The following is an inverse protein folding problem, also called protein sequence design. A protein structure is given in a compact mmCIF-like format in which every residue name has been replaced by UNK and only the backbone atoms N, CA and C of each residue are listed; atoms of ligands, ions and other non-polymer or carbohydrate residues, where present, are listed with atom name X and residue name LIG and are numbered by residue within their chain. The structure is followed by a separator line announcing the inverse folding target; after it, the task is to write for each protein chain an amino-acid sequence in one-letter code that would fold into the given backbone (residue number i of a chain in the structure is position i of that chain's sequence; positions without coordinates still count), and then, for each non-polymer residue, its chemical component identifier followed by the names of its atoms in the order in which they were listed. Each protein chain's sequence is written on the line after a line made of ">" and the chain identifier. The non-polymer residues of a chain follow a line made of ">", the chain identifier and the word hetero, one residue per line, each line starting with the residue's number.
data_IF_946301050356
#
_entry.id   IF_946301050356
#
_cell.length_a   1.000
_cell.length_b   1.000
_cell.length_c   1.000
_cell.angle_alpha   90.00
_cell.angle_beta   90.00
_cell.angle_gamma   90.00
#
_symmetry.space_group_name_H-M   'P 1'
#
loop_
_entity.id
_entity.type
_entity.pdbx_description
1 polymer ?
#
# COMPACT_ATOMS: atom_id res chain seq x y z
N UNK A 1 -0.85 -4.68 77.39
CA UNK A 1 -1.15 -3.61 77.00
C UNK A 1 -0.57 -3.36 75.54
N UNK A 2 -1.75 -3.55 74.90
CA UNK A 2 -1.76 -3.68 73.21
C UNK A 2 -2.89 -2.54 72.89
N UNK A 3 -2.06 -1.27 72.64
CA UNK A 3 -3.17 -0.16 71.85
C UNK A 3 -3.85 -0.42 70.53
N UNK A 4 -5.14 -0.83 70.07
CA UNK A 4 -5.79 -0.52 69.03
C UNK A 4 -5.94 0.67 68.46
N UNK A 5 -5.47 0.83 67.18
CA UNK A 5 -5.49 1.66 66.93
C UNK A 5 -6.73 1.37 65.48
N UNK A 6 -7.89 2.44 65.83
CA UNK A 6 -8.90 2.22 64.40
C UNK A 6 -8.31 3.29 63.46
N UNK A 7 -8.10 2.59 62.38
CA UNK A 7 -8.05 3.61 61.25
C UNK A 7 -9.64 3.52 60.48
N UNK A 8 -10.07 4.53 60.54
CA UNK A 8 -11.38 5.29 59.44
C UNK A 8 -11.19 5.35 58.36
N UNK A 9 -11.89 4.39 57.65
CA UNK A 9 -12.33 4.46 55.93
C UNK A 9 -12.59 5.32 56.00
N UNK A 10 -12.26 6.28 55.19
CA UNK A 10 -13.15 7.55 54.58
C UNK A 10 -13.15 7.71 53.18
N UNK A 11 -14.32 6.66 52.53
CA UNK A 11 -14.45 7.12 51.31
C UNK A 11 -14.90 8.03 50.38
N UNK A 12 -14.28 9.15 49.73
CA UNK A 12 -14.29 9.74 49.06
C UNK A 12 -15.46 9.52 47.99
N UNK A 13 -16.70 9.40 48.16
CA UNK A 13 -17.92 9.60 47.13
C UNK A 13 -17.11 10.81 46.15
N UNK A 14 -16.35 10.46 45.13
CA UNK A 14 -15.83 10.60 43.29
C UNK A 14 -17.09 11.20 43.02
N UNK A 15 -17.32 12.23 43.15
CA UNK A 15 -19.06 12.63 42.41
C UNK A 15 -18.78 12.60 41.34
N UNK A 16 -18.63 11.40 40.18
CA UNK A 16 -18.38 11.72 38.98
C UNK A 16 -19.32 11.32 37.61
N UNK A 17 -19.97 12.94 37.64
CA UNK A 17 -20.56 13.65 37.12
C UNK A 17 -20.17 12.77 35.22
N UNK A 18 -21.23 11.78 34.81
CA UNK A 18 -21.12 11.59 33.69
C UNK A 18 -21.86 12.96 32.99
N UNK A 19 -20.56 13.40 32.28
CA UNK A 19 -21.21 13.94 31.00
C UNK A 19 -22.04 13.29 29.65
N UNK A 20 -23.16 13.60 30.48
CA UNK A 20 -24.14 12.74 29.42
C UNK A 20 -24.30 14.22 28.11
N UNK A 21 -23.45 14.20 27.27
CA UNK A 21 -23.81 14.85 26.39
C UNK A 21 -25.27 14.56 25.51
N UNK A 22 -26.10 15.46 25.58
CA UNK A 22 -27.37 15.73 25.51
C UNK A 22 -26.81 15.72 24.50
N UNK A 23 -27.30 15.04 23.30
CA UNK A 23 -27.05 14.98 21.56
C UNK A 23 -28.61 14.65 21.62
N UNK A 24 -29.08 16.12 20.37
CA UNK A 24 -30.28 16.26 20.43
C UNK A 24 -31.42 15.37 19.41
N UNK A 25 -32.43 14.88 20.29
CA UNK A 25 -33.15 13.56 20.15
C UNK A 25 -33.04 13.48 18.25
N UNK A 26 -33.02 15.24 18.06
CA UNK A 26 -33.62 15.07 16.50
C UNK A 26 -32.44 14.97 15.03
N UNK A 27 -31.20 15.59 15.64
CA UNK A 27 -30.01 14.79 15.04
C UNK A 27 -29.73 13.27 15.41
N UNK A 28 -29.95 12.70 16.58
CA UNK A 28 -29.62 11.22 16.67
C UNK A 28 -30.99 10.46 15.06
N UNK A 29 -32.18 11.07 15.32
CA UNK A 29 -33.31 10.68 14.40
C UNK A 29 -32.63 10.84 12.84
N UNK A 30 -32.54 11.80 12.59
CA UNK A 30 -31.67 12.33 11.03
C UNK A 30 -30.25 11.57 11.05
N UNK A 31 -29.44 11.36 11.67
CA UNK A 31 -28.07 10.34 11.66
C UNK A 31 -29.13 8.96 11.27
N UNK A 32 -29.63 8.49 12.38
CA UNK A 32 -30.08 7.16 11.85
C UNK A 32 -31.03 6.79 10.88
N UNK A 33 -31.83 8.11 10.50
CA UNK A 33 -32.27 7.84 9.50
C UNK A 33 -31.82 7.58 8.23
N UNK A 34 -30.56 8.73 8.09
CA UNK A 34 -29.72 8.96 6.92
C UNK A 34 -28.87 7.30 7.06
N UNK A 35 -28.52 6.70 8.10
CA UNK A 35 -27.60 5.03 8.41
C UNK A 35 -29.37 4.45 7.94
N UNK A 36 -30.27 3.95 8.09
CA UNK A 36 -30.93 3.40 7.82
C UNK A 36 -30.69 3.41 6.50
N UNK A 37 -30.82 4.19 5.75
CA UNK A 37 -30.79 3.93 3.88
C UNK A 37 -29.33 3.71 3.43
N UNK A 38 -28.62 2.77 4.33
CA UNK A 38 -27.41 2.30 3.53
C UNK A 38 -27.41 1.09 4.41
N UNK A 39 -27.46 0.70 5.39
CA UNK A 39 -27.35 -1.03 5.85
C UNK A 39 -27.52 -1.98 4.86
N UNK A 40 -27.81 -1.79 3.27
CA UNK A 40 -27.57 -2.61 2.66
C UNK A 40 -25.78 -3.05 2.15
N UNK A 41 -25.35 -1.82 2.89
CA UNK A 41 -23.61 -2.56 2.72
C UNK A 41 -23.08 -3.01 4.06
N UNK A 42 -23.64 -4.01 4.95
CA UNK A 42 -22.92 -4.31 6.01
C UNK A 42 -22.08 -5.51 5.36
N UNK A 43 -21.01 -5.15 5.41
CA UNK A 43 -20.00 -6.54 5.35
C UNK A 43 -19.97 -7.76 6.28
N UNK A 44 -20.64 -8.48 5.78
CA UNK A 44 -20.44 -9.72 6.83
C UNK A 44 -19.02 -9.82 7.56
N UNK A 45 -19.53 -10.36 8.82
CA UNK A 45 -17.79 -10.59 9.43
C UNK A 45 -17.02 -11.27 8.87
N UNK A 46 -17.09 -12.35 8.02
CA UNK A 46 -16.32 -13.22 6.91
C UNK A 46 -15.96 -12.48 6.03
N UNK A 47 -16.48 -11.58 5.40
CA UNK A 47 -15.60 -10.47 4.28
C UNK A 47 -14.90 -10.10 5.21
N UNK A 48 -15.02 -9.06 6.31
CA UNK A 48 -13.98 -8.39 7.06
C UNK A 48 -12.80 -8.72 7.05
N UNK A 49 -13.02 -9.83 8.04
CA UNK A 49 -12.33 -10.85 8.45
C UNK A 49 -11.42 -11.42 7.12
N UNK A 50 -11.30 -10.96 5.85
CA UNK A 50 -11.24 -12.43 5.05
C UNK A 50 -9.99 -10.83 4.51
N UNK A 51 -10.82 -9.76 4.29
CA UNK A 51 -10.11 -8.24 3.74
C UNK A 51 -8.99 -8.06 4.87
N UNK A 52 -9.04 -8.03 6.01
CA UNK A 52 -8.13 -7.62 7.08
C UNK A 52 -7.04 -8.78 6.78
N UNK A 53 -7.28 -10.30 6.51
CA UNK A 53 -6.22 -11.12 6.40
C UNK A 53 -5.41 -11.06 5.21
N UNK A 54 -5.99 -10.79 4.01
CA UNK A 54 -5.66 -10.93 2.96
C UNK A 54 -4.52 -9.47 2.78
N UNK A 55 -4.96 -8.47 3.36
CA UNK A 55 -4.25 -7.24 3.39
C UNK A 55 -2.93 -7.47 4.41
N UNK A 56 -3.32 -7.93 5.57
CA UNK A 56 -2.00 -8.38 6.33
C UNK A 56 -0.89 -9.46 5.52
N UNK A 57 -1.44 -10.57 4.73
CA UNK A 57 -0.50 -11.35 4.37
C UNK A 57 0.58 -10.19 3.24
N UNK A 58 -0.35 -9.69 2.36
CA UNK A 58 0.25 -9.14 1.16
C UNK A 58 1.25 -7.82 1.81
N UNK A 59 0.79 -7.53 2.81
CA UNK A 59 1.48 -6.52 3.62
C UNK A 59 3.12 -7.14 4.03
N UNK A 60 2.46 -8.21 4.71
CA UNK A 60 4.06 -9.22 5.55
C UNK A 60 4.56 -9.86 4.10
N UNK A 61 3.98 -10.22 3.01
CA UNK A 61 4.72 -10.79 1.72
C UNK A 61 6.07 -9.57 1.53
N UNK A 62 5.36 -8.31 0.95
CA UNK A 62 6.10 -7.56 0.08
C UNK A 62 6.75 -6.77 1.45
N UNK A 63 6.69 -7.03 2.77
CA UNK A 63 8.11 -5.86 3.38
C UNK A 63 8.85 -7.28 3.77
N UNK A 64 8.80 -8.90 3.54
CA UNK A 64 9.52 -9.42 3.39
C UNK A 64 10.80 -9.37 2.60
N UNK A 65 10.22 -9.16 1.25
CA UNK A 65 11.12 -9.15 0.57
C UNK A 65 11.03 -7.76 -0.23
N UNK A 66 11.13 -6.22 0.72
CA UNK A 66 11.52 -5.43 0.69
C UNK A 66 13.12 -5.32 1.86
N UNK A 67 12.90 -6.19 2.60
CA UNK A 67 13.82 -6.17 4.00
C UNK A 67 15.17 -6.51 2.84
N UNK A 68 14.49 -8.07 2.56
CA UNK A 68 15.21 -9.16 1.79
C UNK A 68 16.42 -8.39 0.93
N UNK A 69 15.51 -7.40 -0.06
CA UNK A 69 16.57 -6.73 -0.97
C UNK A 69 17.14 -5.71 -0.38
N UNK A 70 16.85 -5.07 1.12
CA UNK A 70 18.02 -3.70 1.45
C UNK A 70 19.17 -4.47 1.56
N UNK A 71 18.94 -5.57 2.54
CA UNK A 71 19.93 -6.89 2.74
C UNK A 71 20.54 -7.08 1.22
N UNK A 72 20.14 -7.61 0.83
CA UNK A 72 20.60 -8.28 -0.71
C UNK A 72 21.71 -7.43 -1.52
N UNK A 73 21.95 -5.67 -1.23
CA UNK A 73 22.78 -4.93 -1.84
C UNK A 73 23.94 -4.76 -0.51
N UNK A 74 24.88 -5.25 -1.49
CA UNK A 74 26.49 -4.46 -0.26
C UNK A 74 26.78 -2.74 -0.17
N UNK A 75 27.01 -2.74 0.80
CA UNK A 75 27.87 -1.24 0.88
C UNK A 75 28.19 -0.65 -0.63
N UNK A 76 29.43 -2.07 -0.65
CA UNK A 76 30.13 -1.36 -2.04
C UNK A 76 29.42 -1.10 -2.87
N UNK A 77 28.24 -1.66 -3.78
CA UNK A 77 27.65 -0.97 -5.02
C UNK A 77 27.06 -0.04 -4.91
N UNK A 78 26.52 0.37 -3.39
CA UNK A 78 25.80 1.26 -3.58
C UNK A 78 27.25 2.69 -3.53
N UNK A 79 27.96 2.97 -3.19
CA UNK A 79 29.26 3.64 -3.29
C UNK A 79 29.77 3.27 -4.69
N UNK A 80 29.55 2.32 -5.43
CA UNK A 80 29.95 2.61 -6.43
C UNK A 80 28.35 3.10 -7.87
N UNK A 81 27.10 3.01 -7.05
CA UNK A 81 26.10 3.72 -7.72
C UNK A 81 26.42 5.53 -7.76
N UNK A 82 26.86 5.70 -6.15
CA UNK A 82 27.22 6.76 -6.05
C UNK A 82 28.15 7.53 -6.69
N UNK A 83 29.35 6.92 -6.98
CA UNK A 83 30.39 7.26 -7.82
C UNK A 83 30.25 8.29 -8.84
N UNK A 84 29.36 6.70 -9.68
CA UNK A 84 29.05 7.17 -11.21
C UNK A 84 28.11 8.47 -11.21
N UNK A 85 27.03 8.38 -10.25
CA UNK A 85 26.19 9.57 -10.20
C UNK A 85 27.16 11.11 -9.92
N UNK A 86 28.01 10.92 -9.16
CA UNK A 86 28.63 11.90 -8.73
C UNK A 86 29.84 12.21 -9.67
N UNK A 87 30.27 11.38 -10.40
CA UNK A 87 30.82 11.50 -12.08
C UNK A 87 30.17 12.42 -12.72
N UNK A 88 28.62 12.75 -12.93
CA UNK A 88 28.06 12.61 -13.83
C UNK A 88 27.18 14.23 -13.81
N UNK A 89 26.71 13.86 -12.22
CA UNK A 89 26.13 15.34 -11.68
C UNK A 89 26.81 16.51 -11.60
N UNK A 90 27.99 16.07 -10.77
CA UNK A 90 28.91 17.05 -9.71
C UNK A 90 30.14 17.56 -10.38
N UNK A 91 30.34 18.78 -11.43
CA UNK A 91 31.84 18.82 -11.77
C UNK A 91 32.63 19.30 -10.56
N UNK A 92 32.46 19.59 -9.33
CA UNK A 92 33.31 19.50 -8.40
C UNK A 92 34.07 18.06 -8.18
N UNK A 93 32.96 17.18 -8.16
CA UNK A 93 33.73 15.92 -7.95
C UNK A 93 34.35 15.60 -9.12
N UNK A 94 34.23 15.74 -10.24
CA UNK A 94 35.10 14.92 -11.03
C UNK A 94 36.52 15.57 -11.11
N UNK A 95 36.81 17.11 -10.86
CA UNK A 95 38.05 17.44 -10.67
C UNK A 95 38.68 16.56 -9.50
N UNK A 96 37.85 16.50 -8.22
CA UNK A 96 38.20 15.40 -7.17
C UNK A 96 38.33 14.20 -7.50
N UNK A 97 38.16 13.50 -8.56
CA UNK A 97 38.06 12.15 -8.98
C UNK A 97 39.45 12.21 -9.74
N UNK A 98 39.75 13.08 -10.75
CA UNK A 98 40.80 13.18 -11.26
C UNK A 98 41.93 13.33 -10.33
N UNK A 99 42.03 14.72 -9.44
CA UNK A 99 43.29 14.37 -8.27
C UNK A 99 43.25 13.01 -7.43
N UNK A 100 42.28 12.30 -7.02
CA UNK A 100 42.40 11.38 -6.62
C UNK A 100 43.01 10.04 -7.50
N UNK A 101 42.84 10.07 -9.12
CA UNK A 101 43.21 8.96 -9.79
C UNK A 101 45.02 9.21 -9.86
N UNK A 102 45.48 10.72 -10.04
CA UNK A 102 46.75 11.30 -10.45
C UNK A 102 47.53 10.86 -8.66
N UNK A 103 46.69 10.99 -7.79
CA UNK A 103 47.63 10.64 -6.78
C UNK A 103 48.09 9.15 -6.66
N UNK A 104 47.27 8.22 -7.06
CA UNK A 104 47.76 7.05 -6.94
C UNK A 104 48.49 6.63 -8.36
N UNK A 105 48.83 7.23 -9.20
CA UNK A 105 49.64 6.88 -10.40
C UNK A 105 48.90 5.82 -11.49
N UNK A 106 47.12 6.67 -11.23
CA UNK A 106 46.68 5.66 -12.54
C UNK A 106 46.83 6.30 -13.38
N UNK A 107 46.97 5.56 -14.84
CA UNK A 107 46.94 5.96 -16.34
C UNK A 107 46.10 7.12 -16.67
N UNK A 108 46.08 8.14 -17.49
CA UNK A 108 45.12 9.03 -17.45
C UNK A 108 44.74 8.56 -19.10
N UNK A 109 45.80 7.73 -20.29
CA UNK A 109 45.60 7.66 -21.69
C UNK A 109 45.30 6.27 -21.54
N UNK A 110 44.01 5.84 -22.32
CA UNK A 110 43.80 4.51 -22.95
C UNK A 110 43.16 4.68 -24.19
N UNK A 111 44.19 3.07 -24.78
CA UNK A 111 43.82 3.12 -25.96
C UNK A 111 42.43 1.96 -26.20
N UNK A 112 41.50 2.82 -27.07
CA UNK A 112 40.23 2.26 -26.54
C UNK A 112 39.63 1.14 -28.29
N UNK A 113 40.94 0.90 -29.16
CA UNK A 113 41.04 0.51 -30.09
C UNK A 113 40.78 1.68 -31.30
N UNK A 114 41.10 1.00 -33.10
CA UNK A 114 40.80 1.91 -33.97
C UNK A 114 39.40 1.98 -33.78
N UNK A 115 38.75 3.49 -34.37
CA UNK A 115 37.79 4.24 -34.53
C UNK A 115 36.97 3.67 -35.61
N UNK A 116 36.30 4.11 -36.32
CA UNK A 116 35.57 4.22 -37.11
C UNK A 116 35.92 3.92 -38.77
N UNK A 117 37.27 4.79 -38.47
CA UNK A 117 38.41 5.16 -40.03
C UNK A 117 39.46 4.00 -39.69
N UNK A 118 39.41 3.44 -38.31
CA UNK A 118 40.52 2.54 -38.42
C UNK A 118 41.69 3.78 -38.25
N UNK A 119 41.66 4.44 -37.18
CA UNK A 119 42.62 5.16 -36.33
C UNK A 119 42.50 5.13 -35.56
N UNK A 120 43.93 5.13 -34.01
CA UNK A 120 43.66 4.76 -32.99
C UNK A 120 42.61 5.52 -32.13
N UNK A 121 41.78 5.38 -31.38
CA UNK A 121 40.64 5.91 -30.82
C UNK A 121 41.76 5.91 -29.08
N UNK A 122 42.05 7.11 -28.58
CA UNK A 122 42.52 7.65 -27.22
C UNK A 122 41.90 8.25 -26.53
N UNK A 123 40.76 7.34 -25.35
CA UNK A 123 40.41 7.99 -24.57
C UNK A 123 41.36 8.84 -23.76
N UNK A 124 41.60 10.24 -23.55
CA UNK A 124 41.89 10.93 -22.25
C UNK A 124 40.99 11.17 -21.32
N UNK A 125 40.86 10.37 -19.78
CA UNK A 125 40.90 10.90 -18.85
C UNK A 125 40.44 12.36 -18.86
N UNK A 126 41.32 12.92 -18.29
CA UNK A 126 41.80 14.08 -17.92
C UNK A 126 40.78 15.62 -18.93
N UNK A 127 40.66 15.17 -20.47
CA UNK A 127 39.51 15.81 -20.70
C UNK A 127 37.68 15.16 -20.60
N UNK A 128 38.17 14.08 -20.75
CA UNK A 128 36.40 13.13 -20.25
C UNK A 128 35.91 13.72 -19.29
N UNK A 129 36.82 13.60 -17.84
CA UNK A 129 36.15 14.73 -16.86
C UNK A 129 36.04 16.04 -16.62
N UNK A 130 37.07 16.65 -17.15
CA UNK A 130 36.88 18.19 -17.34
C UNK A 130 35.70 18.49 -18.40
N UNK A 131 35.59 17.77 -19.34
CA UNK A 131 34.26 18.53 -20.22
C UNK A 131 33.14 19.10 -20.01
N UNK A 132 32.33 19.75 -20.26
CA UNK A 132 30.86 20.10 -19.65
C UNK A 132 30.07 19.44 -19.79
N UNK A 133 29.44 18.71 -18.38
CA UNK A 133 28.58 17.62 -19.15
C UNK A 133 27.09 17.97 -18.51
N UNK A 134 25.90 17.96 -18.70
CA UNK A 134 25.02 18.81 -18.97
C UNK A 134 24.10 17.31 -19.12
N UNK A 135 23.77 17.68 -17.17
CA UNK A 135 22.21 16.62 -17.18
C UNK A 135 21.20 17.35 -17.04
N UNK A 136 20.25 16.75 -17.74
CA UNK A 136 18.91 16.98 -17.78
C UNK A 136 18.58 16.93 -15.53
N UNK A 137 17.72 17.70 -14.99
CA UNK A 137 17.56 18.08 -13.72
C UNK A 137 16.35 17.19 -13.52
N UNK A 138 16.47 15.81 -13.88
CA UNK A 138 15.08 15.11 -13.36
C UNK A 138 15.47 14.98 -11.96
N UNK A 139 16.48 15.01 -11.02
CA UNK A 139 16.71 15.26 -9.72
C UNK A 139 17.03 16.66 -8.75
N UNK A 140 16.59 17.71 -9.88
CA UNK A 140 16.60 19.37 -9.07
C UNK A 140 18.46 19.42 -9.36
N UNK A 141 19.15 19.09 -9.49
CA UNK A 141 21.04 19.76 -9.76
C UNK A 141 21.23 20.09 -11.63
N UNK A 142 20.40 19.99 -12.31
CA UNK A 142 20.87 20.23 -13.72
C UNK A 142 21.05 21.28 -14.30
N UNK A 143 22.05 22.31 -14.88
CA UNK A 143 22.10 23.04 -15.45
C UNK A 143 21.38 22.98 -17.26
N UNK A 144 19.94 23.33 -17.66
CA UNK A 144 19.87 23.95 -19.02
C UNK A 144 20.42 23.47 -20.14
N UNK A 145 20.80 22.31 -20.35
CA UNK A 145 21.64 22.22 -21.35
C UNK A 145 21.09 20.91 -22.10
N UNK A 146 20.30 20.89 -22.78
CA UNK A 146 20.12 19.61 -24.01
C UNK A 146 20.96 19.35 -25.33
N UNK A 147 22.28 18.41 -24.87
CA UNK A 147 22.76 18.27 -26.05
C UNK A 147 24.13 17.42 -25.94
N UNK A 148 25.18 17.36 -25.04
CA UNK A 148 26.17 16.33 -24.96
C UNK A 148 26.16 15.18 -24.70
N UNK A 149 25.75 14.32 -25.32
CA UNK A 149 25.36 12.71 -25.37
C UNK A 149 26.99 12.45 -25.26
N UNK A 150 27.52 12.68 -25.77
CA UNK A 150 29.18 12.36 -26.06
C UNK A 150 29.89 12.92 -24.86
N UNK A 151 30.00 13.83 -24.22
CA UNK A 151 30.21 13.94 -22.92
C UNK A 151 29.84 13.38 -21.83
N UNK A 152 28.75 12.67 -21.78
CA UNK A 152 28.32 11.81 -20.75
C UNK A 152 28.72 10.24 -20.73
N UNK A 153 29.00 9.93 -22.38
CA UNK A 153 29.51 8.98 -22.81
C UNK A 153 30.79 8.52 -22.31
N UNK A 154 31.61 9.74 -22.24
CA UNK A 154 33.08 10.16 -22.06
C UNK A 154 33.23 9.52 -20.75
N UNK A 155 32.06 10.37 -20.05
CA UNK A 155 32.67 10.04 -18.43
C UNK A 155 32.44 8.88 -18.01
N UNK A 156 31.16 7.84 -18.74
CA UNK A 156 30.49 7.00 -17.90
C UNK A 156 31.91 5.66 -18.27
N UNK A 157 32.25 5.89 -20.18
CA UNK A 157 33.70 5.26 -20.16
C UNK A 157 34.38 5.58 -19.06
N UNK A 158 35.47 6.54 -18.47
CA UNK A 158 35.94 6.45 -17.04
C UNK A 158 35.27 5.72 -15.99
N UNK A 159 34.06 6.07 -16.01
CA UNK A 159 33.62 5.36 -14.45
C UNK A 159 34.10 3.77 -14.60
N UNK A 160 33.92 3.29 -16.24
CA UNK A 160 34.16 1.82 -16.23
C UNK A 160 35.50 1.52 -16.37
N UNK A 161 36.28 2.60 -16.34
CA UNK A 161 37.81 1.81 -16.33
C UNK A 161 38.50 2.32 -14.77
N UNK A 162 37.57 2.91 -14.28
CA UNK A 162 38.46 3.43 -12.88
C UNK A 162 37.61 3.40 -11.82
N UNK A 163 35.92 2.71 -11.83
CA UNK A 163 35.25 1.66 -11.17
C UNK A 163 36.06 0.70 -9.99
N UNK A 164 36.95 0.21 -9.95
CA UNK A 164 37.31 -0.91 -9.77
C UNK A 164 39.02 -0.27 -8.86
N UNK A 165 39.52 0.39 -9.12
CA UNK A 165 40.66 1.22 -8.98
C UNK A 165 40.28 2.40 -7.90
N UNK A 166 39.40 2.90 -8.21
CA UNK A 166 38.97 4.34 -7.21
C UNK A 166 38.71 3.94 -5.93
N UNK A 167 38.97 5.09 -4.87
CA UNK A 167 38.54 4.59 -3.76
C UNK A 167 38.06 5.00 -2.64
N UNK A 168 36.85 3.83 -3.24
CA UNK A 168 35.47 4.61 -2.74
C UNK A 168 34.57 4.75 -1.79
N UNK A 169 36.14 4.38 -0.35
CA UNK A 169 35.37 5.06 1.06
C UNK A 169 35.82 6.34 0.75
N UNK A 170 36.36 7.31 -0.16
CA UNK A 170 36.40 8.71 0.17
C UNK A 170 35.62 9.53 -0.64
N UNK A 171 34.73 8.75 -1.15
CA UNK A 171 33.24 9.58 -1.56
C UNK A 171 32.26 9.78 -0.59
N UNK A 172 31.99 8.98 0.17
CA UNK A 172 30.81 9.56 1.32
C UNK A 172 31.46 10.68 2.08
N UNK A 173 32.75 11.18 2.35
CA UNK A 173 33.24 12.22 3.19
C UNK A 173 32.97 13.45 2.24
N UNK A 174 33.50 12.79 0.80
CA UNK A 174 33.09 14.45 -0.31
C UNK A 174 32.04 14.65 -0.21
N UNK A 175 30.83 13.58 -0.43
CA UNK A 175 29.21 14.07 -0.59
C UNK A 175 28.81 14.71 0.40
N UNK A 176 29.24 14.37 1.54
CA UNK A 176 28.87 14.46 3.26
C UNK A 176 29.01 16.42 2.98
N UNK A 177 30.42 16.30 2.63
CA UNK A 177 31.01 18.23 3.00
C UNK A 177 30.46 18.87 1.66
N UNK A 178 30.18 17.90 0.55
CA UNK A 178 29.95 19.13 -0.96
C UNK A 178 28.46 19.52 -1.32
N UNK A 179 27.50 18.28 -0.83
CA UNK A 179 26.64 17.49 -1.70
C UNK A 179 25.33 17.91 -0.49
N UNK A 180 24.45 18.58 -1.35
CA UNK A 180 23.01 18.23 -0.01
C UNK A 180 22.32 16.81 -0.57
N UNK A 181 21.91 15.72 0.56
CA UNK A 181 21.88 14.30 0.24
C UNK A 181 21.01 13.89 -1.20
N UNK A 182 19.93 15.02 -1.24
CA UNK A 182 18.44 14.41 -1.88
C UNK A 182 19.10 14.01 -3.38
N UNK A 183 19.92 13.64 -4.00
CA UNK A 183 20.52 13.24 -5.81
C UNK A 183 21.35 12.25 -5.43
N UNK A 184 21.90 11.26 -4.64
CA UNK A 184 23.00 10.05 -4.37
C UNK A 184 21.57 9.29 -4.56
N UNK A 185 21.93 7.80 -5.44
CA UNK A 185 21.49 6.82 -5.20
C UNK A 185 21.25 5.86 -4.03
N UNK A 186 22.39 6.09 -3.06
CA UNK A 186 21.97 5.51 -2.02
C UNK A 186 20.94 6.35 -0.97
N UNK A 187 21.10 7.46 -0.60
CA UNK A 187 19.98 8.17 0.23
C UNK A 187 18.59 8.37 -0.73
N UNK A 188 18.19 8.15 -1.99
CA UNK A 188 17.08 7.69 -2.56
C UNK A 188 16.74 6.15 -1.98
N UNK A 189 17.63 5.14 -2.36
CA UNK A 189 17.51 4.00 -1.70
C UNK A 189 17.02 3.58 -0.39
N UNK A 190 17.80 4.45 0.48
CA UNK A 190 17.71 4.63 2.03
C UNK A 190 16.02 5.30 1.98
N UNK A 191 15.91 6.61 1.81
CA UNK A 191 14.62 7.34 1.74
C UNK A 191 12.89 6.16 0.87
N UNK A 192 13.27 5.69 0.15
CA UNK A 192 12.00 4.65 -0.57
C UNK A 192 11.91 4.09 -0.21
N UNK A 193 13.09 3.29 0.45
CA UNK A 193 13.39 1.46 1.42
C UNK A 193 12.81 2.11 2.45
N UNK A 194 13.18 2.60 3.56
CA UNK A 194 12.82 3.20 4.74
C UNK A 194 11.29 4.04 4.72
N UNK A 195 10.47 4.68 3.79
CA UNK A 195 9.43 4.82 3.55
C UNK A 195 8.49 3.29 3.14
N UNK A 196 8.87 2.77 2.58
CA UNK A 196 7.88 1.95 2.14
C UNK A 196 7.82 0.50 3.52
N UNK A 197 8.66 0.39 3.58
CA UNK A 197 9.38 -0.37 4.98
C UNK A 197 8.75 0.35 6.27
N UNK A 198 8.07 1.37 6.50
CA UNK A 198 7.42 1.68 7.87
C UNK A 198 5.94 1.88 7.01
N UNK A 199 5.57 2.13 6.08
CA UNK A 199 3.78 1.82 5.24
C UNK A 199 3.57 0.87 5.54
N UNK A 200 4.17 -0.62 5.28
CA UNK A 200 3.77 -1.91 5.15
C UNK A 200 3.95 -2.40 6.60
N UNK A 201 4.43 -1.46 7.50
CA UNK A 201 4.77 -1.90 8.31
C UNK A 201 3.47 -1.57 9.95
N UNK A 202 3.50 -0.24 9.01
CA UNK A 202 1.85 0.38 9.85
C UNK A 202 1.04 0.00 9.63
N UNK A 203 0.87 -0.73 8.10
CA UNK A 203 -0.15 -1.43 7.16
C UNK A 203 -0.18 -2.70 8.09
N UNK A 204 0.65 -3.45 8.18
CA UNK A 204 0.49 -5.01 8.65
C UNK A 204 0.36 -4.96 9.99
N UNK A 205 0.38 -4.00 11.67
CA UNK A 205 0.33 -3.53 12.46
C UNK A 205 -1.17 -3.58 12.53
N UNK A 206 -1.37 -2.37 11.54
CA UNK A 206 -2.82 -2.29 11.53
C UNK A 206 -3.67 -3.53 11.42
N UNK A 207 -3.72 -4.06 10.54
CA UNK A 207 -4.29 -5.71 10.01
C UNK A 207 -4.53 -6.43 11.12
N UNK A 208 -3.16 -6.43 11.77
CA UNK A 208 -3.15 -7.55 12.96
C UNK A 208 -4.53 -6.80 14.18
N UNK A 209 -3.90 -5.00 14.65
CA UNK A 209 -4.87 -5.34 15.71
C UNK A 209 -6.18 -5.37 15.38
N UNK A 210 -6.75 -4.74 14.13
CA UNK A 210 -7.90 -5.01 13.95
C UNK A 210 -8.74 -6.65 13.98
N UNK A 211 -7.92 -7.15 13.28
CA UNK A 211 -8.06 -8.74 13.16
C UNK A 211 -8.58 -8.93 14.49
N UNK A 212 -7.53 -8.73 15.78
CA UNK A 212 -7.03 -9.10 17.19
C UNK A 212 -8.50 -8.63 17.58
N UNK A 213 -9.22 -7.17 17.07
CA UNK A 213 -9.47 -6.59 18.17
C UNK A 213 -11.07 -6.96 17.49
N UNK A 214 -11.66 -7.14 15.96
CA UNK A 214 -12.45 -8.53 15.76
C UNK A 214 -12.60 -9.44 16.78
N UNK A 215 -11.62 -10.35 16.63
CA UNK A 215 -11.61 -11.64 16.99
C UNK A 215 -11.77 -11.56 19.04
N UNK A 216 -11.67 -11.03 19.31
CA UNK A 216 -12.31 -10.54 20.61
C UNK A 216 -13.56 -9.26 21.06
N UNK A 217 -13.80 -9.05 19.77
CA UNK A 217 -15.08 -8.69 20.24
C UNK A 217 -16.29 -9.14 19.94
N UNK A 218 -17.65 -8.56 20.59
CA UNK A 218 -18.73 -9.70 20.75
C UNK A 218 -19.32 -9.72 19.63
N UNK A 219 -18.68 -8.75 17.95
CA UNK A 219 -19.21 -8.37 16.91
C UNK A 219 -19.33 -9.80 16.02
N UNK A 220 -18.63 -10.89 16.83
CA UNK A 220 -18.36 -12.47 16.60
C UNK A 220 -19.71 -13.12 16.87
N UNK A 221 -19.96 -13.16 17.99
CA UNK A 221 -20.80 -13.62 18.87
C UNK A 221 -22.26 -13.14 18.70
N UNK A 222 -22.28 -11.79 18.60
CA UNK A 222 -23.76 -11.08 18.26
C UNK A 222 -24.08 -11.76 16.73
N UNK A 223 -23.49 -12.30 15.73
CA UNK A 223 -23.63 -12.64 14.77
C UNK A 223 -24.50 -13.50 14.07
N UNK A 224 -23.64 -14.96 15.51
CA UNK A 224 -23.92 -16.11 15.63
C UNK A 224 -25.61 -16.44 16.22
N UNK A 225 -26.02 -14.97 17.10
CA UNK A 225 -27.10 -14.97 18.02
C UNK A 225 -28.30 -13.92 16.78
N UNK A 226 -27.78 -13.78 15.66
CA UNK A 226 -29.21 -12.99 15.11
C UNK A 226 -29.07 -11.23 15.28
N UNK A 227 -27.90 -10.71 16.16
CA UNK A 227 -28.14 -9.37 16.73
C UNK A 227 -26.89 -9.08 15.60
N UNK A 228 -27.38 -8.00 14.82
CA UNK A 228 -26.29 -7.19 14.32
C UNK A 228 -25.66 -6.29 14.84
N UNK A 229 -26.37 -5.63 15.97
CA UNK A 229 -25.90 -4.33 16.39
C UNK A 229 -24.34 -3.88 16.33
N UNK A 230 -23.79 -5.08 17.47
CA UNK A 230 -21.98 -5.01 17.28
C UNK A 230 -21.80 -4.82 16.73
N UNK A 231 -21.37 -5.73 15.18
CA UNK A 231 -20.96 -5.27 14.38
C UNK A 231 -21.11 -4.38 13.00
N UNK A 232 -22.61 -3.24 13.35
CA UNK A 232 -22.69 -2.49 12.72
C UNK A 232 -21.53 -1.26 13.39
N UNK A 233 -22.01 -1.44 14.60
CA UNK A 233 -20.77 -0.55 15.66
C UNK A 233 -19.77 -0.49 14.94
N UNK A 234 -18.81 -1.87 15.02
CA UNK A 234 -17.85 -2.37 14.72
C UNK A 234 -17.36 -1.26 13.10
N UNK A 235 -18.34 -1.96 12.60
CA UNK A 235 -17.95 -1.49 10.71
C UNK A 235 -18.20 -0.05 10.96
N UNK A 236 -18.43 0.47 11.53
CA UNK A 236 -18.65 2.44 11.68
C UNK A 236 -17.33 2.69 11.78
N UNK A 237 -16.46 2.11 12.21
CA UNK A 237 -15.14 2.59 12.76
C UNK A 237 -13.87 1.76 12.06
N UNK A 238 -14.05 0.36 11.88
CA UNK A 238 -13.99 -0.14 10.88
C UNK A 238 -13.37 -0.12 9.54
N UNK A 239 -14.55 0.25 8.72
CA UNK A 239 -14.50 0.56 7.62
C UNK A 239 -13.92 1.64 7.48
N UNK A 240 -13.49 3.13 7.94
CA UNK A 240 -12.83 3.72 7.42
C UNK A 240 -11.41 3.81 7.66
N UNK A 241 -11.17 2.91 8.85
CA UNK A 241 -9.46 2.45 9.05
C UNK A 241 -9.31 1.47 7.66
N UNK A 242 -9.94 0.58 7.61
CA UNK A 242 -9.85 -0.25 5.76
C UNK A 242 -9.43 0.40 5.17
N UNK A 243 -10.53 1.42 4.75
CA UNK A 243 -9.90 2.22 3.62
C UNK A 243 -8.72 2.95 3.49
N UNK A 244 -8.56 3.73 4.55
CA UNK A 244 -7.17 4.07 4.51
C UNK A 244 -6.11 3.03 4.49
N UNK A 245 -6.20 1.94 5.24
CA UNK A 245 -4.80 0.82 4.90
C UNK A 245 -4.83 0.20 4.00
N UNK A 246 -6.07 0.31 2.93
CA UNK A 246 -5.72 -0.59 1.63
C UNK A 246 -5.19 0.78 1.17
N UNK A 247 -5.41 2.05 1.21
CA UNK A 247 -4.95 3.09 0.22
C UNK A 247 -3.26 3.22 0.83
N UNK A 248 -2.83 2.90 1.86
CA UNK A 248 -1.80 3.12 2.79
C UNK A 248 -0.89 2.08 1.66
N UNK A 249 -1.70 0.75 1.62
CA UNK A 249 -0.85 -0.43 1.16
C UNK A 249 -0.54 0.10 -0.58
N UNK A 250 -1.72 0.35 -1.02
CA UNK A 250 -1.54 0.65 -2.72
C UNK A 250 -0.16 1.94 -2.65
N UNK A 251 -0.06 2.83 -1.68
CA UNK A 251 0.73 3.51 -2.29
C UNK A 251 1.99 3.23 -1.32
N UNK A 252 1.64 1.86 -1.23
CA UNK A 252 3.31 1.21 -0.31
C UNK A 252 3.96 0.56 -1.93
N UNK A 253 2.74 -0.18 -2.72
CA UNK A 253 3.05 -1.14 -3.87
C UNK A 253 3.59 -0.26 -3.95
N UNK A 254 3.24 1.33 -4.80
CA UNK A 254 4.02 1.97 -5.80
C UNK A 254 5.45 2.09 -5.37
N UNK A 255 5.53 2.47 -4.58
CA UNK A 255 6.64 3.26 -3.92
C UNK A 255 7.47 1.84 -4.25
N UNK A 256 7.68 0.54 -3.77
CA UNK A 256 7.85 -0.45 -3.46
C UNK A 256 8.81 -0.79 -5.05
N UNK A 257 7.54 -0.59 -5.94
CA UNK A 257 8.12 -0.40 -7.54
C UNK A 257 9.18 0.75 -7.98
N UNK A 258 9.05 1.56 -7.30
CA UNK A 258 9.74 2.67 -7.43
C UNK A 258 11.00 2.47 -6.87
N UNK A 259 11.18 1.94 -5.71
CA UNK A 259 12.30 1.80 -5.27
C UNK A 259 13.03 0.74 -6.05
N UNK A 260 12.57 -0.37 -6.69
CA UNK A 260 13.17 -1.75 -7.22
C UNK A 260 13.67 -1.12 -8.77
N UNK A 261 12.75 0.08 -9.07
CA UNK A 261 13.83 0.85 -10.33
C UNK A 261 15.24 1.50 -10.14
N UNK A 262 14.87 2.01 -9.11
CA UNK A 262 16.08 2.67 -8.28
C UNK A 262 17.34 1.71 -8.33
N UNK A 263 17.15 0.62 -7.78
CA UNK A 263 18.34 -0.51 -7.67
C UNK A 263 18.69 -0.99 -8.86
N UNK A 264 17.89 -1.29 -10.34
CA UNK A 264 18.24 -1.23 -11.54
C UNK A 264 19.29 -0.24 -11.83
N UNK A 265 19.02 1.14 -11.65
CA UNK A 265 20.19 2.32 -12.24
C UNK A 265 21.04 2.06 -11.31
N UNK A 266 21.48 1.66 -10.15
CA UNK A 266 22.74 1.41 -9.63
C UNK A 266 23.45 0.43 -10.24
N UNK A 267 22.55 -0.43 -11.07
CA UNK A 267 22.75 -2.21 -12.01
C UNK A 267 23.47 -1.47 -12.73
N UNK A 268 22.56 -0.88 -13.45
CA UNK A 268 22.63 -0.33 -14.86
C UNK A 268 24.16 -0.31 -15.44
N UNK A 269 24.39 -1.24 -16.59
CA UNK A 269 25.63 -1.54 -17.22
C UNK A 269 25.95 0.03 -17.78
N UNK A 270 25.20 0.65 -18.28
CA UNK A 270 25.56 1.93 -18.77
C UNK A 270 24.81 3.55 -18.79
N UNK A 271 25.12 4.61 -18.22
CA UNK A 271 24.36 5.49 -17.77
C UNK A 271 22.81 5.82 -18.91
N UNK A 272 23.24 5.67 -20.36
CA UNK A 272 21.90 5.08 -21.31
C UNK A 272 20.82 4.67 -20.79
N UNK A 273 21.39 3.47 -20.39
CA UNK A 273 19.99 1.54 -20.06
C UNK A 273 19.95 2.23 -18.71
N UNK A 274 20.44 3.18 -17.46
CA UNK A 274 20.28 3.86 -16.40
C UNK A 274 19.20 4.72 -17.07
N UNK A 275 19.26 5.88 -17.66
CA UNK A 275 18.65 6.72 -17.71
C UNK A 275 16.93 6.42 -18.39
N UNK A 276 17.22 5.54 -19.67
CA UNK A 276 16.21 4.89 -20.17
C UNK A 276 15.50 3.99 -19.67
N UNK A 277 15.40 3.40 -18.88
CA UNK A 277 15.28 2.27 -17.93
C UNK A 277 13.95 2.77 -16.72
N UNK A 278 14.13 3.48 -16.11
CA UNK A 278 12.71 3.98 -15.20
C UNK A 278 11.99 4.71 -16.24
N UNK A 279 12.52 5.47 -16.98
CA UNK A 279 11.38 5.99 -18.41
C UNK A 279 10.63 5.08 -19.08
N UNK A 280 11.12 4.07 -19.54
CA UNK A 280 9.96 3.10 -20.33
C UNK A 280 9.72 2.02 -18.95
N UNK A 281 10.45 1.35 -18.00
CA UNK A 281 9.67 0.48 -16.84
C UNK A 281 8.46 1.47 -16.03
N UNK A 282 8.53 2.74 -15.90
CA UNK A 282 7.82 3.51 -15.09
C UNK A 282 6.48 3.90 -15.94
N UNK A 283 6.93 4.83 -16.91
CA UNK A 283 6.08 5.46 -17.16
C UNK A 283 4.97 4.79 -18.34
N UNK A 284 6.03 4.11 -19.23
CA UNK A 284 5.30 3.14 -20.25
C UNK A 284 4.90 1.47 -19.76
N UNK A 285 4.81 1.17 -19.41
CA UNK A 285 4.74 -0.45 -18.96
C UNK A 285 3.94 0.14 -17.28
N UNK A 286 4.79 0.23 -16.10
CA UNK A 286 3.99 -0.06 -15.41
C UNK A 286 2.82 1.14 -14.74
N UNK A 287 2.97 2.10 -15.01
CA UNK A 287 1.74 3.34 -14.75
C UNK A 287 0.62 3.07 -15.64
N UNK A 288 0.98 2.96 -17.11
CA UNK A 288 -0.66 2.24 -18.02
C UNK A 288 -0.94 1.07 -17.60
N UNK A 289 -0.31 0.43 -17.39
CA UNK A 289 -0.49 -1.19 -16.86
C UNK A 289 -1.19 -1.05 -15.24
N UNK A 290 -0.47 -0.34 -14.91
CA UNK A 290 -1.39 -0.51 -13.11
C UNK A 290 -2.91 0.57 -13.35
N UNK A 291 -2.94 1.47 -14.34
CA UNK A 291 -3.81 2.21 -14.82
C UNK A 291 -5.02 1.51 -15.25
N UNK A 292 -5.00 0.32 -16.64
CA UNK A 292 -5.67 -0.27 -16.55
C UNK A 292 -5.91 -1.28 -15.87
N UNK A 293 -5.28 -1.81 -14.56
CA UNK A 293 -5.57 -2.91 -13.87
C UNK A 293 -6.84 -2.06 -12.88
N UNK A 294 -6.47 -1.27 -13.19
CA UNK A 294 -7.22 -0.40 -11.86
C UNK A 294 -8.36 0.04 -12.30
N UNK A 295 -8.28 0.41 -13.76
CA UNK A 295 -9.95 0.71 -14.47
C UNK A 295 -10.86 -0.53 -14.51
N UNK A 296 -10.24 -1.80 -15.19
CA UNK A 296 -10.31 -3.10 -15.14
C UNK A 296 -11.13 -3.24 -13.73
N UNK A 297 -10.95 -3.11 -12.48
CA UNK A 297 -11.15 -3.62 -11.38
C UNK A 297 -12.24 -2.45 -10.89
N UNK A 298 -11.97 -1.62 -11.26
CA UNK A 298 -13.08 -0.50 -11.07
C UNK A 298 -14.47 -0.68 -12.15
N UNK A 299 -14.21 -0.42 -13.38
CA UNK A 299 -15.69 -1.50 -14.22
C UNK A 299 -15.86 -3.38 -13.46
N UNK A 300 -15.15 -4.06 -13.42
CA UNK A 300 -15.57 -5.10 -12.30
C UNK A 300 -16.48 -4.54 -10.98
N UNK A 301 -16.01 -4.05 -10.43
CA UNK A 301 -16.73 -3.42 -9.52
C UNK A 301 -18.17 -3.23 -9.49
N UNK A 302 -18.41 -2.07 -10.56
CA UNK A 302 -19.47 -1.42 -11.03
C UNK A 302 -20.51 -2.38 -11.75
N UNK A 303 -20.07 -3.38 -12.53
CA UNK A 303 -20.39 -4.49 -12.74
C UNK A 303 -20.98 -5.31 -11.30
N UNK A 304 -20.47 -5.43 -10.55
CA UNK A 304 -20.86 -6.42 -9.47
C UNK A 304 -21.44 -5.92 -9.13
N UNK A 305 -21.80 -4.35 -8.68
CA UNK A 305 -22.69 -3.41 -7.93
C UNK A 305 -23.67 -3.56 -8.52
N UNK A 306 -23.79 -2.97 -10.07
CA UNK A 306 -25.25 -3.29 -10.47
C UNK A 306 -25.78 -4.48 -10.94
N UNK A 307 -24.97 -5.75 -11.20
CA UNK A 307 -25.65 -7.05 -11.24
C UNK A 307 -26.31 -7.52 -9.74
N UNK A 308 -26.02 -7.24 -8.72
CA UNK A 308 -26.35 -7.43 -7.32
C UNK A 308 -27.65 -6.97 -7.07
N UNK A 309 -27.79 -5.31 -7.60
CA UNK A 309 -28.63 -4.74 -7.82
C UNK A 309 -29.77 -4.91 -8.38
N UNK A 310 -29.88 -5.53 -10.04
CA UNK A 310 -30.85 -6.34 -10.39
C UNK A 310 -31.58 -7.70 -10.06
N UNK A 311 -30.36 -8.74 -9.20
CA UNK A 311 -31.22 -9.38 -9.00
C UNK A 311 -31.87 -9.45 -7.47
N UNK A 312 -31.73 -8.35 -6.57
CA UNK A 312 -32.46 -7.81 -5.55
C UNK A 312 -33.75 -7.37 -6.20
N UNK A 313 -33.57 -6.89 -6.88
CA UNK A 313 -35.13 -6.22 -7.86
C UNK A 313 -35.52 -7.53 -8.08
N UNK A 314 -34.68 -8.49 -8.56
CA UNK A 314 -35.72 -9.28 -9.37
C UNK A 314 -36.08 -10.29 -8.42
N UNK A 315 -35.55 -10.54 -6.91
CA UNK A 315 -36.27 -11.33 -6.15
C UNK A 315 -37.13 -10.82 -5.59
N UNK A 316 -37.40 -9.44 -5.05
CA UNK A 316 -38.39 -8.62 -4.63
C UNK A 316 -39.84 -8.79 -5.32
N UNK A 317 -39.72 -8.43 -7.27
CA UNK A 317 -40.79 -9.02 -7.84
C UNK A 317 -40.85 -10.56 -7.95
N UNK A 318 -40.55 -11.22 -7.66
CA UNK A 318 -41.21 -12.75 -7.33
C UNK A 318 -41.35 -12.76 -6.10
N UNK A 319 -41.16 -12.23 -4.92
CA UNK A 319 -41.79 -11.98 -3.69
C UNK A 319 -43.07 -11.87 -3.67
N UNK A 320 -43.14 -10.87 -4.47
CA UNK A 320 -44.71 -9.93 -4.45
C UNK A 320 -45.30 -10.81 -4.94
N UNK A 321 -45.03 -11.42 -6.43
CA UNK A 321 -45.89 -12.06 -7.24
C UNK A 321 -46.34 -13.65 -6.55
N UNK A 322 -45.87 -13.95 -5.72
CA UNK A 322 -46.09 -15.49 -4.77
C UNK A 322 -47.01 -15.05 -3.81
N UNK A 323 -46.67 -13.67 -3.22
CA UNK A 323 -47.79 -13.19 -2.01
C UNK A 323 -48.72 -12.69 -2.39
N UNK A 324 -49.37 -12.53 -3.65
CA UNK A 324 -50.15 -12.11 -4.15
C UNK A 324 -51.35 -13.08 -4.67
N UNK A 325 -50.67 -14.33 -5.63
CA UNK A 325 -51.33 -15.36 -5.72
C UNK A 325 -51.72 -16.09 -4.11
N UNK A 326 -50.98 -15.99 -3.15
CA UNK A 326 -51.68 -16.91 -1.89
C UNK A 326 -52.57 -15.83 -1.36
N UNK A 327 -52.95 -15.25 -1.83
CA UNK A 327 -54.21 -14.19 -1.16
C UNK A 327 -55.21 -14.05 -2.14
N UNK A 328 -54.96 -14.65 -3.38
CA UNK A 328 -56.43 -14.87 -4.14
C UNK A 328 -56.63 -16.86 -4.22
N UNK A 329 -55.77 -17.51 -3.48
CA UNK A 329 -56.62 -18.42 -3.16
C UNK A 329 -57.24 -18.84 -1.64
N UNK A 330 -56.86 -17.79 -0.91
CA UNK A 330 -57.83 -17.78 0.81
C UNK A 330 -59.32 -17.21 0.79
N UNK A 331 -58.60 -16.14 -0.39
CA UNK A 331 -60.55 -15.76 -0.54
C UNK A 331 -61.70 -16.11 -1.09
N UNK A 332 -61.20 -17.55 -2.28
CA UNK A 332 -61.80 -18.89 -3.02
C UNK A 332 -62.65 -19.86 -2.15
N UNK A 333 -61.70 -20.13 -0.89
CA UNK A 333 -61.84 -20.95 -0.09
C UNK A 333 -62.78 -20.18 1.09
N UNK A 334 -63.30 -18.99 1.30
CA UNK A 334 -63.29 -18.84 2.49
C UNK A 334 -65.26 -18.79 1.80
N UNK A 335 -65.70 -18.36 0.47
CA UNK A 335 -67.17 -18.84 0.24
C UNK A 335 -67.43 -20.23 -0.06
N UNK A 336 -66.89 -21.20 0.28
CA UNK A 336 -67.74 -21.96 0.48
C UNK A 336 -68.13 -22.90 1.19
N UNK A 337 -67.90 -22.14 3.26
CA UNK A 337 -68.20 -22.84 4.52
C UNK A 337 -69.10 -22.16 5.00
N UNK A 338 -69.81 -21.59 4.50
CA UNK A 338 -71.41 -20.86 4.74
C UNK A 338 -72.57 -21.48 4.69
N UNK A 339 -73.11 -23.18 4.98
CA UNK A 339 -73.95 -23.60 4.79
C UNK A 339 -74.21 -25.00 4.77
N UNK A 340 -74.16 -25.24 6.64
CA UNK A 340 -74.09 -26.53 6.76
C UNK A 340 -73.94 -27.23 8.29
N UNK A 341 -75.21 -26.60 8.68
CA UNK A 341 -75.83 -27.13 10.47
C UNK A 341 -75.28 -28.96 10.46
N UNK A 342 -75.13 -29.45 11.21
CA UNK A 342 -75.28 -30.80 12.05
C UNK A 342 -74.73 -32.01 12.00
N UNK A 343 -74.67 -31.92 13.72
CA UNK A 343 -75.12 -33.63 14.11
C UNK A 343 -73.61 -34.24 14.63
N UNK A 344 -73.54 -34.73 15.57
CA UNK A 344 -73.15 -36.08 16.30
C UNK A 344 -71.58 -36.13 16.41
N UNK A 345 -71.35 -36.59 17.79
CA UNK A 345 -70.09 -36.83 17.62
C UNK A 345 -69.43 -38.07 18.11
N UNK A 346 -67.71 -38.14 18.21
CA UNK A 346 -66.85 -39.12 18.51
C UNK A 346 -66.13 -38.68 19.48
N UNK A 347 -65.13 -39.25 20.47
CA UNK A 347 -64.41 -38.81 21.27
C UNK A 347 -63.14 -39.69 20.35
N UNK A 348 -62.07 -39.49 20.30
CA UNK A 348 -60.72 -40.27 19.88
C UNK A 348 -59.52 -39.46 20.53
N UNK A 349 -59.02 -40.18 21.35
CA UNK A 349 -57.79 -40.33 22.01
C UNK A 349 -56.43 -39.18 21.62
N UNK A 350 -56.08 -39.32 22.76
CA UNK A 350 -54.62 -38.66 22.94
C UNK A 350 -53.59 -39.74 23.10
N UNK A 351 -53.01 -39.87 21.46
CA UNK A 351 -51.27 -40.64 21.20
C UNK A 351 -50.68 -40.03 21.69
N UNK A 352 -49.97 -39.73 22.31
CA UNK A 352 -48.32 -39.53 23.07
C UNK A 352 -47.22 -40.44 22.06
N UNK A 353 -46.66 -40.18 20.85
CA UNK A 353 -45.83 -40.33 20.81
C UNK A 353 -44.25 -39.98 21.08
N UNK A 354 -43.61 -40.59 22.08
CA UNK A 354 -42.11 -40.35 22.53
C UNK A 354 -41.29 -39.88 22.02
N UNK A 355 -39.94 -39.67 21.74
CA UNK A 355 -38.62 -39.74 20.74
C UNK A 355 -37.97 -40.72 20.43
N UNK A 356 -36.91 -40.66 20.03
CA UNK A 356 -36.20 -41.14 19.57
C UNK A 356 -34.85 -40.01 18.93
#
# INVERSE_FOLDING_TARGET
>A
MIHRRKEGEKRKEGNTKLLTFNVSSSFKRKVLKKLKVDTKLSANHADLEGMLSTVGIFAALILSIQVAIFYAIPMNEMLIGDYRNSLVEFPQFRVFALEKLREMDFPLLYDVGPDKHGDPDILNITSALLDPVCVSAIYGGGTDCYNEREAIMNVDHVFHLTKTAFPLHVITPWLDRNMPQSTLSSYMMVRYNGCTTIIFTLVLLGSIFFYTTLALSDAREGEDEGNLLPTEYYNIIAMPTLMITYGAMIAGIVMFFFNLCFMMLIRAPSYHVAAAFPTIWMYRVLMPGGLMIGLLSFVALIVSNNYKFFEDHKRRKTMDATSSSVIEEEEDDEEQQSDGLGVDGEPLEIETRTAM
#
